data_IF_252772056501
#
_entry.id   IF_252772056501
#
_cell.length_a   1.000
_cell.length_b   1.000
_cell.length_c   1.000
_cell.angle_alpha   90.00
_cell.angle_beta   90.00
_cell.angle_gamma   90.00
#
_symmetry.space_group_name_H-M   'P 1'
#
loop_
_entity.id
_entity.type
_entity.pdbx_description
1 polymer ?
#
# COMPACT_ATOMS: atom_id res chain seq x y z
N UNK A 1 -0.80 -45.95 3.71
CA UNK A 1 -0.44 -45.12 3.07
C UNK A 1 -0.84 -44.03 3.91
N UNK A 2 -0.28 -43.50 5.21
CA UNK A 2 -0.41 -42.41 6.05
C UNK A 2 -0.28 -41.22 5.61
N UNK A 3 -1.20 -39.91 5.97
CA UNK A 3 -1.48 -39.07 5.22
C UNK A 3 -0.46 -37.96 6.40
N UNK A 4 0.31 -37.82 5.84
CA UNK A 4 1.22 -36.61 7.12
C UNK A 4 0.47 -35.04 6.64
N UNK A 5 -0.50 -34.81 7.73
CA UNK A 5 -0.94 -33.50 7.88
C UNK A 5 0.27 -32.51 8.03
N UNK A 6 0.59 -31.24 6.80
CA UNK A 6 1.72 -30.49 7.18
C UNK A 6 1.31 -29.47 8.21
N UNK A 7 0.74 -29.65 9.40
CA UNK A 7 0.58 -28.45 10.30
C UNK A 7 1.87 -28.02 10.58
N UNK A 8 2.46 -27.14 11.08
CA UNK A 8 3.14 -27.01 11.75
C UNK A 8 2.55 -26.83 13.72
N UNK A 9 3.46 -27.81 14.30
CA UNK A 9 3.33 -28.06 16.03
C UNK A 9 3.38 -26.65 16.05
N UNK A 10 1.95 -25.33 16.71
CA UNK A 10 2.77 -24.84 17.24
C UNK A 10 2.69 -25.25 19.24
N UNK A 11 3.46 -25.27 20.02
CA UNK A 11 3.79 -25.61 21.34
C UNK A 11 2.49 -24.80 21.94
N UNK A 12 1.75 -25.17 23.07
CA UNK A 12 0.80 -23.86 23.83
C UNK A 12 1.53 -23.72 24.91
N UNK A 13 2.36 -22.73 24.81
CA UNK A 13 3.19 -21.89 25.45
C UNK A 13 3.68 -20.91 24.30
N UNK A 14 2.74 -19.72 24.26
CA UNK A 14 3.37 -18.21 23.44
C UNK A 14 4.18 -17.29 24.16
N UNK A 15 4.64 -17.94 24.74
CA UNK A 15 6.06 -17.16 25.28
C UNK A 15 6.88 -16.84 24.16
N UNK A 16 7.32 -15.50 23.67
CA UNK A 16 8.24 -15.17 23.03
C UNK A 16 9.61 -15.81 23.16
N UNK A 17 9.60 -16.86 22.22
CA UNK A 17 11.79 -17.78 22.24
C UNK A 17 12.57 -16.78 23.10
N UNK A 18 13.62 -17.15 23.33
CA UNK A 18 14.58 -16.67 23.63
C UNK A 18 15.60 -16.82 21.82
N UNK A 19 15.11 -15.37 21.40
CA UNK A 19 16.01 -15.09 20.52
C UNK A 19 17.60 -15.07 20.94
N UNK A 20 18.59 -15.69 20.18
CA UNK A 20 20.00 -15.44 20.52
C UNK A 20 19.94 -14.15 20.58
N UNK A 21 21.10 -13.71 21.43
CA UNK A 21 21.04 -12.43 21.71
C UNK A 21 21.44 -11.61 20.29
N UNK A 22 20.52 -10.87 19.91
CA UNK A 22 20.42 -9.96 18.85
C UNK A 22 21.23 -8.91 19.38
N UNK A 23 22.06 -8.60 18.18
CA UNK A 23 22.63 -7.11 19.02
C UNK A 23 21.43 -6.19 19.27
N UNK A 24 22.09 -4.59 20.33
CA UNK A 24 21.36 -3.75 20.78
C UNK A 24 21.00 -3.16 19.76
N UNK A 25 19.44 -2.56 19.81
CA UNK A 25 18.81 -2.11 18.55
C UNK A 25 19.69 -0.74 18.82
N UNK A 26 20.04 -0.55 16.80
CA UNK A 26 20.27 0.98 17.06
C UNK A 26 19.72 1.78 17.29
N UNK A 27 20.55 2.95 18.21
CA UNK A 27 18.87 3.78 18.42
C UNK A 27 18.37 4.74 17.15
N UNK A 28 17.22 4.67 18.09
CA UNK A 28 15.99 5.52 17.51
C UNK A 28 16.51 6.25 16.58
N UNK A 29 17.26 7.60 16.67
CA UNK A 29 17.82 8.65 15.93
C UNK A 29 18.47 7.92 14.28
N UNK A 30 19.38 7.02 15.03
CA UNK A 30 20.00 6.32 13.75
C UNK A 30 19.36 5.41 12.81
N UNK A 31 18.58 4.75 13.02
CA UNK A 31 17.40 4.07 12.31
C UNK A 31 16.99 4.73 11.61
N UNK A 32 15.98 5.83 12.09
CA UNK A 32 15.52 6.69 11.56
C UNK A 32 16.01 7.99 9.89
N UNK A 33 17.27 8.10 10.37
CA UNK A 33 18.29 8.62 9.81
C UNK A 33 18.71 7.60 8.42
N UNK A 34 18.82 6.47 8.95
CA UNK A 34 19.04 4.98 8.00
C UNK A 34 17.74 5.01 7.03
N UNK A 35 16.64 4.78 7.26
CA UNK A 35 15.44 5.11 6.71
C UNK A 35 14.99 6.66 5.34
N UNK A 36 15.71 7.18 6.41
CA UNK A 36 15.19 8.81 5.12
C UNK A 36 16.08 8.97 4.39
N UNK A 37 18.37 8.17 4.79
CA UNK A 37 19.03 7.96 3.52
C UNK A 37 18.17 7.49 2.89
N UNK A 38 18.11 6.16 2.67
CA UNK A 38 17.44 5.06 1.78
C UNK A 38 16.09 5.80 0.86
N UNK A 39 15.21 6.38 1.38
CA UNK A 39 14.42 6.86 0.48
C UNK A 39 14.41 8.37 -0.01
N UNK A 40 15.42 9.46 0.24
CA UNK A 40 16.32 10.34 -0.22
C UNK A 40 16.74 9.94 -1.61
N UNK A 41 17.84 8.63 -1.20
CA UNK A 41 18.44 8.06 -2.03
C UNK A 41 17.86 7.59 -3.51
N UNK A 42 16.74 6.91 -2.68
CA UNK A 42 15.47 6.33 -4.17
C UNK A 42 15.38 7.50 -4.85
N UNK A 43 14.59 8.40 -4.53
CA UNK A 43 13.89 9.32 -4.96
C UNK A 43 15.02 10.34 -5.96
N UNK A 44 16.65 10.48 -5.32
CA UNK A 44 17.44 10.90 -6.03
C UNK A 44 17.96 10.16 -7.58
N UNK A 45 17.85 8.94 -7.32
CA UNK A 45 17.97 7.81 -8.02
C UNK A 45 17.01 7.74 -9.60
N UNK A 46 15.50 7.96 -8.64
CA UNK A 46 14.53 7.84 -9.65
C UNK A 46 14.22 8.84 -10.71
N UNK A 47 15.18 10.22 -9.67
CA UNK A 47 14.45 11.90 -10.43
C UNK A 47 15.79 11.68 -11.60
N UNK A 48 16.98 11.04 -11.57
CA UNK A 48 18.37 10.79 -12.22
C UNK A 48 17.59 10.16 -13.37
N UNK A 49 17.26 8.92 -13.04
CA UNK A 49 16.61 7.98 -14.04
C UNK A 49 14.98 8.63 -14.72
N UNK A 50 14.52 9.50 -14.60
CA UNK A 50 13.51 10.04 -14.98
C UNK A 50 14.05 11.22 -16.12
N UNK A 51 15.31 12.01 -15.28
CA UNK A 51 15.99 13.08 -16.20
C UNK A 51 16.71 12.02 -17.29
N UNK A 52 17.62 10.99 -17.56
CA UNK A 52 18.08 10.17 -18.38
C UNK A 52 17.01 9.64 -19.73
N UNK A 53 15.88 9.41 -19.24
CA UNK A 53 14.75 8.75 -19.82
C UNK A 53 14.09 9.72 -20.64
N UNK A 54 13.99 11.07 -20.27
CA UNK A 54 13.86 12.41 -21.10
C UNK A 54 14.89 12.54 -22.00
N UNK A 55 15.97 12.31 -21.38
CA UNK A 55 16.94 12.95 -22.82
C UNK A 55 17.22 11.97 -23.86
N UNK A 56 17.12 10.86 -23.19
CA UNK A 56 17.77 9.69 -24.41
C UNK A 56 16.39 10.04 -25.45
N UNK A 57 15.17 10.00 -25.12
CA UNK A 57 14.14 9.96 -26.07
C UNK A 57 13.82 8.32 -26.26
N UNK A 58 14.71 7.62 -25.24
CA UNK A 58 14.22 6.05 -25.81
C UNK A 58 12.95 5.39 -25.41
N UNK A 59 11.79 6.26 -24.58
CA UNK A 59 10.73 5.76 -24.09
C UNK A 59 9.72 7.26 -23.85
N UNK A 60 9.07 7.61 -24.94
CA UNK A 60 8.27 8.77 -25.05
C UNK A 60 7.06 9.13 -24.30
N UNK A 61 6.29 7.89 -23.48
CA UNK A 61 5.38 8.08 -23.15
C UNK A 61 5.41 8.32 -21.39
N UNK A 62 5.44 9.47 -20.91
CA UNK A 62 5.51 9.42 -19.84
C UNK A 62 5.05 8.86 -18.49
N UNK A 63 4.06 7.78 -19.15
CA UNK A 63 3.33 6.77 -18.37
C UNK A 63 4.62 5.64 -17.92
N UNK A 64 5.37 5.05 -18.73
CA UNK A 64 5.91 4.22 -19.02
C UNK A 64 7.51 4.72 -18.47
N UNK A 65 8.00 6.38 -18.69
CA UNK A 65 8.95 6.66 -17.69
C UNK A 65 8.73 6.56 -16.15
N UNK A 66 7.08 6.92 -15.70
CA UNK A 66 7.25 7.30 -14.07
C UNK A 66 7.15 5.36 -13.94
N UNK A 67 6.77 4.34 -15.02
CA UNK A 67 6.61 2.95 -14.37
C UNK A 67 8.43 2.18 -14.22
N UNK A 68 9.19 2.69 -14.96
CA UNK A 68 10.47 2.37 -15.17
C UNK A 68 11.29 3.32 -13.94
N UNK A 69 11.39 4.09 -13.36
CA UNK A 69 11.41 5.29 -12.58
C UNK A 69 10.99 4.50 -11.12
N UNK A 70 9.93 4.16 -10.76
CA UNK A 70 9.19 3.52 -9.94
C UNK A 70 9.93 2.32 -9.44
N UNK A 71 9.97 1.44 -10.57
CA UNK A 71 10.72 -0.05 -10.32
C UNK A 71 12.02 0.01 -9.75
N UNK A 72 13.02 1.36 -10.25
CA UNK A 72 14.33 1.59 -10.49
C UNK A 72 14.58 2.01 -8.67
N UNK A 73 13.56 2.55 -8.62
CA UNK A 73 13.47 3.33 -7.09
C UNK A 73 13.32 2.46 -6.06
N UNK A 74 12.70 1.63 -6.43
CA UNK A 74 12.21 0.20 -5.19
C UNK A 74 13.38 -0.97 -5.83
N UNK A 75 14.26 -0.88 -6.38
CA UNK A 75 15.20 -1.10 -6.13
C UNK A 75 16.42 -0.91 -5.39
N UNK A 76 16.34 -0.05 -5.30
CA UNK A 76 17.48 0.81 -4.34
C UNK A 76 17.07 1.18 -3.09
N UNK A 77 15.94 0.72 -2.92
CA UNK A 77 15.13 0.61 -1.37
C UNK A 77 15.42 -0.90 -0.90
N UNK A 78 15.36 -1.83 -2.23
CA UNK A 78 15.62 -3.29 -1.85
C UNK A 78 17.17 -3.55 -1.38
N UNK A 79 17.95 -2.47 -1.57
CA UNK A 79 19.69 -2.70 -1.23
C UNK A 79 19.51 -2.23 -0.60
N UNK A 80 19.08 -1.02 0.29
CA UNK A 80 18.98 -0.47 1.88
C UNK A 80 18.78 -1.39 2.36
N UNK A 81 17.40 -2.49 2.01
CA UNK A 81 16.74 -3.76 3.18
C UNK A 81 18.02 -4.48 3.25
N UNK A 82 18.24 -5.04 1.47
CA UNK A 82 19.84 -5.78 2.11
C UNK A 82 21.19 -5.03 3.14
N UNK A 83 21.29 -4.38 2.69
CA UNK A 83 22.39 -3.56 3.77
C UNK A 83 22.05 -3.49 4.97
N UNK A 84 20.76 -3.81 5.26
CA UNK A 84 20.31 -3.24 6.94
C UNK A 84 19.38 -4.44 7.45
N UNK A 85 19.78 -5.59 6.80
CA UNK A 85 19.12 -7.13 7.00
C UNK A 85 17.36 -6.57 7.55
N UNK A 86 16.84 -6.33 6.68
CA UNK A 86 15.10 -5.46 6.86
C UNK A 86 14.31 -5.42 5.97
N UNK A 87 13.50 -6.22 5.57
CA UNK A 87 12.71 -5.60 4.38
C UNK A 87 12.04 -4.47 4.93
N UNK A 88 10.99 -4.24 6.19
CA UNK A 88 10.10 -3.43 6.73
C UNK A 88 10.86 -1.81 6.49
N UNK A 89 12.09 -1.65 5.85
CA UNK A 89 12.30 -0.29 5.33
C UNK A 89 11.42 0.14 4.08
N UNK A 90 10.76 -0.89 3.46
CA UNK A 90 9.93 -0.78 2.44
C UNK A 90 8.34 -0.47 2.53
N UNK A 91 8.16 -0.82 3.89
CA UNK A 91 6.74 -0.55 4.65
C UNK A 91 6.53 0.74 4.26
N UNK A 92 7.34 2.34 4.75
CA UNK A 92 6.63 3.10 4.67
C UNK A 92 6.97 3.76 3.56
N UNK A 93 7.58 3.39 2.60
CA UNK A 93 8.28 3.24 1.30
C UNK A 93 7.20 3.82 0.17
N UNK A 94 6.61 2.35 0.06
CA UNK A 94 5.42 2.49 -1.05
C UNK A 94 4.40 3.25 -1.11
N UNK A 95 3.92 3.71 0.05
CA UNK A 95 2.61 5.06 0.59
C UNK A 95 3.40 6.15 0.24
N UNK A 96 4.76 6.33 0.52
CA UNK A 96 5.44 8.03 0.30
C UNK A 96 5.60 8.06 -1.16
N UNK A 97 5.68 7.23 -1.90
CA UNK A 97 5.89 6.88 -3.40
C UNK A 97 4.97 7.52 -4.37
N UNK A 98 3.68 6.97 -4.79
CA UNK A 98 2.77 7.71 -5.38
C UNK A 98 2.31 9.17 -4.82
N UNK A 99 2.35 9.95 -3.89
CA UNK A 99 2.38 11.63 -4.19
C UNK A 99 3.31 11.83 -4.31
N UNK A 100 4.38 11.44 -4.50
CA UNK A 100 5.85 12.63 -4.86
C UNK A 100 5.87 12.09 -6.45
N UNK A 101 5.13 11.21 -6.90
CA UNK A 101 5.30 10.78 -8.25
C UNK A 101 4.38 11.09 -9.47
N UNK A 102 2.97 11.37 -7.96
CA UNK A 102 1.80 12.66 -9.07
C UNK A 102 2.67 13.94 -9.10
N UNK A 103 3.55 14.71 -8.19
CA UNK A 103 4.24 15.95 -8.34
C UNK A 103 5.07 15.78 -9.58
N UNK A 104 5.87 14.33 -10.12
CA UNK A 104 7.15 14.58 -11.07
C UNK A 104 5.93 14.39 -12.42
N UNK A 105 4.67 13.47 -12.45
CA UNK A 105 3.75 13.17 -13.30
C UNK A 105 3.67 15.13 -13.83
N UNK A 106 2.96 15.99 -13.03
CA UNK A 106 2.80 17.23 -13.11
C UNK A 106 3.68 17.83 -13.52
N UNK A 107 4.85 17.56 -13.20
CA UNK A 107 5.63 18.08 -13.69
C UNK A 107 5.92 17.83 -15.53
N UNK A 108 5.97 16.86 -15.63
CA UNK A 108 6.29 16.69 -17.26
C UNK A 108 4.38 17.14 -18.17
N UNK A 109 3.75 18.18 -17.38
CA UNK A 109 2.61 18.40 -18.33
C UNK A 109 2.77 19.79 -18.77
N UNK A 110 2.00 20.17 -19.11
CA UNK A 110 1.89 21.92 -20.29
C UNK A 110 2.35 22.49 -18.73
N UNK A 111 3.39 23.36 -18.81
CA UNK A 111 4.23 24.19 -18.41
C UNK A 111 4.61 24.26 -16.74
N UNK A 112 4.85 22.42 -16.46
CA UNK A 112 5.77 22.29 -15.71
C UNK A 112 5.13 22.07 -14.05
N UNK A 113 6.01 21.69 -12.94
CA UNK A 113 5.01 21.88 -11.45
C UNK A 113 4.77 23.32 -11.14
N UNK A 114 5.52 24.20 -11.91
CA UNK A 114 4.95 25.91 -11.31
C UNK A 114 4.17 26.61 -12.74
N UNK A 115 3.59 25.98 -13.67
CA UNK A 115 2.55 26.01 -14.51
C UNK A 115 1.32 26.40 -14.20
N UNK A 116 0.48 25.90 -15.08
CA UNK A 116 -1.16 26.05 -14.42
C UNK A 116 -1.63 24.65 -14.10
N UNK A 117 -2.79 24.20 -13.10
CA UNK A 117 -2.73 23.44 -12.88
C UNK A 117 -4.57 23.40 -12.94
N UNK A 118 -5.00 22.40 -13.09
CA UNK A 118 -6.30 21.89 -13.77
C UNK A 118 -6.53 21.50 -12.17
N UNK A 119 -8.13 21.74 -11.62
CA UNK A 119 -8.69 21.81 -10.67
C UNK A 119 -8.77 19.99 -10.51
N UNK A 120 -8.87 19.33 -11.66
CA UNK A 120 -8.60 17.89 -11.82
C UNK A 120 -7.33 17.27 -11.03
N UNK A 121 -6.28 17.99 -11.56
CA UNK A 121 -5.09 17.38 -10.98
C UNK A 121 -4.36 18.11 -9.51
N UNK A 122 -5.01 19.14 -9.26
CA UNK A 122 -5.22 19.52 -8.26
C UNK A 122 -5.58 18.43 -7.23
N UNK A 123 -6.77 17.78 -7.41
CA UNK A 123 -7.43 17.20 -7.02
C UNK A 123 -6.73 15.55 -6.84
N UNK A 124 -6.22 15.19 -7.60
CA UNK A 124 -5.88 14.13 -7.34
C UNK A 124 -4.29 13.63 -6.81
N UNK A 125 -3.66 14.88 -6.85
CA UNK A 125 -2.37 15.18 -6.23
C UNK A 125 -3.03 15.20 -4.65
N UNK A 126 -4.13 16.29 -4.15
CA UNK A 126 -4.59 16.56 -2.80
C UNK A 126 -5.11 15.04 -1.83
N UNK A 127 -5.73 13.83 -3.17
CA UNK A 127 -6.53 12.77 -2.43
C UNK A 127 -4.92 12.09 -2.01
N UNK A 128 -4.32 12.14 -3.30
CA UNK A 128 -2.82 10.92 -2.81
C UNK A 128 -2.03 11.52 -1.16
N UNK A 129 -1.73 12.68 -1.29
CA UNK A 129 -1.45 13.32 -0.11
C UNK A 129 -2.19 12.99 1.26
N UNK A 130 -3.74 13.16 1.21
CA UNK A 130 -4.18 13.07 2.20
C UNK A 130 -4.51 11.33 2.67
N UNK A 131 -4.51 10.67 1.77
CA UNK A 131 -4.19 8.90 1.74
C UNK A 131 -2.89 8.66 2.62
N UNK A 132 -1.90 9.72 1.88
CA UNK A 132 -0.45 8.99 2.44
C UNK A 132 0.02 9.57 3.73
N UNK A 133 -0.62 11.03 4.13
CA UNK A 133 -0.30 11.69 5.42
C UNK A 133 -1.05 10.29 6.77
N UNK A 134 -2.28 10.22 6.47
CA UNK A 134 -3.35 9.35 7.26
C UNK A 134 -2.56 7.86 7.58
N UNK A 135 -1.70 7.46 6.28
CA UNK A 135 -0.51 5.97 6.86
C UNK A 135 0.35 6.46 7.16
N UNK A 136 1.08 7.65 7.46
CA UNK A 136 2.32 7.62 8.33
C UNK A 136 1.75 8.40 9.68
N UNK A 137 0.81 9.04 10.16
CA UNK A 137 0.29 9.41 10.68
C UNK A 137 0.17 8.14 11.97
N UNK A 138 -0.98 7.39 11.33
CA UNK A 138 -1.82 6.42 11.79
C UNK A 138 -1.28 4.90 11.84
N UNK A 139 0.16 5.06 11.04
CA UNK A 139 0.55 3.22 11.10
C UNK A 139 1.60 3.48 12.19
N UNK A 140 1.61 2.18 13.00
CA UNK A 140 2.95 1.70 13.32
C UNK A 140 3.55 0.70 12.60
N UNK A 141 4.57 1.64 11.59
CA UNK A 141 5.70 1.23 11.31
C UNK A 141 6.62 0.68 11.57
N UNK A 142 7.19 -0.73 11.21
CA UNK A 142 7.97 -1.31 11.52
C UNK A 142 9.40 -0.84 11.65
N UNK A 143 9.45 -0.51 10.18
CA UNK A 143 11.09 -0.31 10.58
C UNK A 143 11.50 0.86 10.82
N UNK A 144 11.33 2.75 10.76
CA UNK A 144 11.56 3.59 11.52
C UNK A 144 11.45 4.06 12.98
N UNK A 145 9.93 3.65 13.43
CA UNK A 145 9.51 3.74 14.67
C UNK A 145 10.75 2.47 15.83
N UNK A 146 10.18 1.17 15.34
CA UNK A 146 11.35 0.34 15.53
C UNK A 146 12.67 0.31 15.64
N UNK A 147 13.07 0.95 15.05
CA UNK A 147 14.87 1.16 15.24
C UNK A 147 15.27 -0.06 14.14
N UNK A 148 14.55 -0.11 13.06
CA UNK A 148 14.89 -0.85 12.10
C UNK A 148 15.01 -2.67 13.41
N UNK A 149 14.48 -2.55 14.22
CA UNK A 149 15.25 -3.89 15.03
C UNK A 149 14.20 -5.10 15.13
N UNK A 150 12.84 -4.70 14.56
CA UNK A 150 11.47 -5.57 14.11
C UNK A 150 11.80 -5.53 12.77
N UNK A 151 11.26 -6.26 11.98
CA UNK A 151 10.75 -7.04 11.08
C UNK A 151 9.22 -7.32 10.84
N UNK A 152 8.76 -7.18 10.17
CA UNK A 152 7.25 -7.42 10.04
C UNK A 152 7.43 -9.02 9.97
N UNK A 153 6.19 -9.56 10.53
CA UNK A 153 5.94 -10.86 10.22
C UNK A 153 5.86 -11.97 9.36
N UNK A 154 5.70 -11.23 8.05
CA UNK A 154 5.64 -11.42 6.74
C UNK A 154 6.86 -11.75 5.84
N UNK A 155 7.53 -11.10 6.45
CA UNK A 155 9.25 -11.10 5.83
C UNK A 155 9.79 -12.34 6.85
N UNK A 156 9.40 -12.86 8.26
CA UNK A 156 10.05 -13.77 8.71
C UNK A 156 9.71 -14.94 8.50
N UNK A 157 8.45 -14.82 7.98
CA UNK A 157 7.82 -15.84 7.44
C UNK A 157 8.30 -16.45 6.14
N UNK A 158 9.01 -15.90 5.11
CA UNK A 158 9.09 -15.65 3.84
C UNK A 158 10.92 -15.96 4.51
N UNK A 159 11.73 -15.47 5.04
CA UNK A 159 13.00 -16.36 5.47
C UNK A 159 12.84 -17.64 5.69
N UNK A 160 11.64 -18.43 6.09
CA UNK A 160 12.05 -19.66 6.04
C UNK A 160 11.19 -21.08 5.22
N UNK A 161 11.50 -19.88 3.88
CA UNK A 161 10.84 -20.43 2.73
C UNK A 161 11.64 -21.23 1.64
N UNK A 162 12.10 -21.79 1.15
CA UNK A 162 13.39 -22.71 0.31
C UNK A 162 13.88 -22.18 -0.31
N UNK A 163 13.13 -20.62 -0.89
CA UNK A 163 13.58 -19.81 -2.19
C UNK A 163 14.55 -18.86 -1.75
N UNK A 164 15.87 -18.32 -2.10
CA UNK A 164 16.77 -17.78 -1.45
C UNK A 164 16.05 -16.22 -1.27
N UNK A 165 16.28 -15.60 0.44
CA UNK A 165 15.54 -15.23 1.18
C UNK A 165 15.28 -13.29 0.04
N UNK A 166 16.62 -13.00 -0.55
CA UNK A 166 16.49 -11.73 -0.87
C UNK A 166 15.81 -11.56 -2.37
N UNK A 167 16.21 -13.00 -2.98
CA UNK A 167 15.06 -12.59 -4.24
C UNK A 167 13.78 -12.80 -3.84
N UNK A 168 13.52 -13.85 -3.28
CA UNK A 168 11.79 -13.97 -2.78
C UNK A 168 11.62 -12.33 -2.19
N UNK A 169 12.28 -11.39 -1.11
CA UNK A 169 11.54 -10.11 -0.57
C UNK A 169 11.85 -9.03 -2.27
N UNK A 170 12.49 -9.01 -3.29
CA UNK A 170 12.54 -8.10 -4.32
C UNK A 170 11.26 -8.48 -5.06
N UNK A 171 11.28 -9.81 -5.70
CA UNK A 171 9.91 -10.28 -6.39
C UNK A 171 8.71 -9.76 -5.88
N UNK A 172 8.58 -10.34 -4.70
CA UNK A 172 7.12 -10.50 -3.98
C UNK A 172 6.61 -9.42 -3.00
N UNK A 173 8.13 -8.73 -1.99
CA UNK A 173 7.62 -7.84 -1.31
C UNK A 173 7.95 -6.60 -1.57
N UNK A 174 8.62 -6.12 -2.80
CA UNK A 174 9.37 -4.68 -2.69
C UNK A 174 8.57 -4.45 -4.03
N UNK A 175 8.69 -5.14 -5.66
CA UNK A 175 8.84 -5.05 -6.64
C UNK A 175 6.91 -5.38 -7.06
N UNK A 176 6.86 -6.24 -6.62
CA UNK A 176 5.15 -6.86 -6.83
C UNK A 176 3.69 -5.65 -6.53
N UNK A 177 4.30 -5.39 -4.86
CA UNK A 177 3.29 -4.36 -4.28
C UNK A 177 3.30 -2.85 -5.23
N UNK A 178 4.60 -2.39 -5.65
CA UNK A 178 5.30 -1.51 -6.45
C UNK A 178 4.40 -1.17 -7.84
N UNK A 179 4.30 -2.20 -8.50
CA UNK A 179 3.88 -2.29 -9.80
C UNK A 179 2.38 -2.33 -9.59
N UNK A 180 1.93 -2.87 -8.74
CA UNK A 180 0.44 -3.23 -8.55
C UNK A 180 -0.45 -1.32 -8.10
N UNK A 181 0.34 -1.18 -6.54
CA UNK A 181 0.34 0.55 -6.63
C UNK A 181 0.33 1.50 -7.98
N UNK A 182 1.20 0.81 -8.66
CA UNK A 182 1.40 2.11 -9.94
C UNK A 182 0.52 1.47 -10.88
N UNK A 183 0.34 0.46 -11.38
CA UNK A 183 -1.38 0.41 -12.40
C UNK A 183 -2.65 0.60 -11.19
N UNK A 184 -2.51 0.64 -10.04
CA UNK A 184 -3.62 1.24 -9.45
C UNK A 184 -4.04 2.57 -9.58
N UNK A 185 -2.74 3.46 -9.69
CA UNK A 185 -2.91 4.98 -9.64
C UNK A 185 -2.95 5.04 -10.90
N UNK A 186 -2.29 4.44 -12.28
CA UNK A 186 -2.71 4.34 -13.48
C UNK A 186 -4.07 5.17 -14.17
N UNK A 187 -5.30 4.99 -13.71
CA UNK A 187 -6.00 6.35 -14.11
C UNK A 187 -5.71 8.09 -13.34
N UNK A 188 -5.13 8.40 -12.00
CA UNK A 188 -4.41 9.43 -11.85
C UNK A 188 -3.50 9.51 -12.38
N UNK A 189 -2.76 8.85 -12.96
CA UNK A 189 -1.75 9.56 -13.77
C UNK A 189 -1.61 9.74 -14.97
N UNK A 190 -2.66 9.03 -15.68
CA UNK A 190 -3.43 9.66 -16.97
C UNK A 190 -4.27 11.02 -16.57
N UNK A 191 -4.99 11.17 -15.90
CA UNK A 191 -5.39 12.53 -15.39
C UNK A 191 -4.59 14.00 -15.15
N UNK A 192 -3.17 13.45 -14.36
CA UNK A 192 -1.76 14.17 -14.13
C UNK A 192 -1.20 14.60 -15.57
N UNK A 193 -1.16 13.98 -16.33
CA UNK A 193 -0.11 13.87 -17.60
C UNK A 193 -1.08 14.78 -19.10
N UNK A 194 -2.31 14.47 -18.80
CA UNK A 194 -3.11 15.52 -19.63
C UNK A 194 -3.15 17.14 -19.42
N UNK A 195 -2.62 18.03 -20.61
CA UNK A 195 -2.86 19.13 -20.78
C UNK A 195 -4.06 20.13 -20.30
N UNK A 196 -3.87 20.82 -18.97
CA UNK A 196 -4.63 21.69 -18.51
C UNK A 196 -5.59 22.46 -19.46
N UNK A 197 -4.99 22.55 -20.51
CA UNK A 197 -5.16 24.10 -21.64
C UNK A 197 -6.48 23.12 -22.37
N UNK A 198 -6.42 22.02 -22.67
CA UNK A 198 -7.27 21.23 -23.35
C UNK A 198 -8.48 20.47 -22.32
N UNK A 199 -8.26 20.15 -21.43
CA UNK A 199 -9.21 19.42 -20.40
C UNK A 199 -10.66 20.25 -20.15
N UNK A 200 -11.10 19.15 -20.30
CA UNK A 200 -13.02 19.79 -19.92
C UNK A 200 -12.69 20.47 -18.09
N UNK A 201 -13.31 21.38 -17.85
CA UNK A 201 -13.20 22.10 -16.32
C UNK A 201 -13.81 21.23 -15.21
N UNK A 202 -13.12 21.07 -14.18
CA UNK A 202 -13.31 20.01 -13.02
C UNK A 202 -15.26 20.09 -13.28
N UNK A 203 -15.64 18.72 -12.69
CA UNK A 203 -16.76 18.60 -13.10
C UNK A 203 -17.38 17.19 -12.21
N UNK A 204 -18.70 16.92 -12.69
CA UNK A 204 -19.17 15.25 -11.59
C UNK A 204 -18.18 14.39 -11.61
N UNK A 205 -17.85 14.01 -12.59
CA UNK A 205 -16.73 12.83 -12.33
C UNK A 205 -15.42 13.34 -11.46
N UNK A 206 -14.74 14.34 -11.33
CA UNK A 206 -13.73 14.91 -10.32
C UNK A 206 -14.69 14.74 -9.12
N UNK A 207 -15.24 15.14 -8.66
CA UNK A 207 -16.31 15.69 -7.77
C UNK A 207 -16.74 14.09 -7.11
N UNK A 208 -16.68 13.28 -7.88
CA UNK A 208 -16.91 11.35 -7.66
C UNK A 208 -16.18 11.10 -6.85
N UNK A 209 -14.40 11.34 -7.75
CA UNK A 209 -13.36 10.46 -7.20
C UNK A 209 -13.05 11.12 -5.87
N UNK A 210 -13.42 12.91 -5.76
CA UNK A 210 -12.78 13.64 -4.32
C UNK A 210 -13.76 12.43 -3.25
N UNK A 211 -14.99 12.34 -3.55
CA UNK A 211 -16.30 11.65 -2.61
C UNK A 211 -15.61 10.64 -2.36
N UNK A 212 -14.87 9.47 -3.31
CA UNK A 212 -15.28 8.27 -3.31
C UNK A 212 -13.86 8.36 -2.54
N UNK A 213 -12.37 8.77 -2.75
CA UNK A 213 -11.20 9.52 -2.24
C UNK A 213 -11.19 9.17 -0.58
N UNK A 214 -12.34 10.19 -0.55
CA UNK A 214 -12.19 10.93 1.17
C UNK A 214 -12.74 9.92 1.67
N UNK A 215 -14.11 9.45 1.20
CA UNK A 215 -14.72 8.29 2.04
C UNK A 215 -14.05 7.35 2.44
N UNK A 216 -12.93 6.74 1.19
CA UNK A 216 -12.37 5.65 1.66
C UNK A 216 -11.38 6.05 2.77
N UNK A 217 -10.62 7.05 2.96
CA UNK A 217 -9.41 7.39 3.64
C UNK A 217 -10.25 7.47 4.87
N UNK A 218 -11.51 7.91 5.14
CA UNK A 218 -12.19 8.01 6.29
C UNK A 218 -12.69 6.39 6.58
N UNK A 219 -13.39 5.76 5.59
CA UNK A 219 -13.25 4.29 6.52
C UNK A 219 -12.03 3.68 6.83
N UNK A 220 -10.87 3.80 6.28
CA UNK A 220 -9.61 3.06 6.81
C UNK A 220 -9.28 4.01 7.79
N UNK A 221 -9.38 5.19 8.39
CA UNK A 221 -9.23 5.75 9.26
C UNK A 221 -10.19 5.25 10.89
N UNK A 222 -11.11 5.17 10.59
CA UNK A 222 -11.89 4.91 11.40
C UNK A 222 -12.04 3.21 11.91
N UNK A 223 -11.28 2.37 11.22
CA UNK A 223 -11.65 1.19 11.22
C UNK A 223 -10.17 0.91 11.70
N UNK A 224 -8.97 1.23 11.62
CA UNK A 224 -7.79 1.80 11.95
C UNK A 224 -7.97 1.47 13.16
N UNK A 225 -8.16 3.43 13.74
CA UNK A 225 -8.36 3.49 15.14
C UNK A 225 -9.33 2.76 15.97
N UNK A 226 -10.43 2.05 15.23
CA UNK A 226 -11.40 1.07 16.06
C UNK A 226 -10.67 0.06 16.98
N UNK A 227 -9.40 -0.46 15.57
CA UNK A 227 -9.02 -1.65 15.85
C UNK A 227 -7.84 -1.73 16.87
N UNK A 228 -7.06 -0.21 16.85
CA UNK A 228 -6.60 0.35 17.74
C UNK A 228 -6.65 0.30 19.21
N UNK A 229 -7.57 0.77 19.32
CA UNK A 229 -8.76 0.91 20.87
C UNK A 229 -8.71 -0.48 21.22
N UNK A 230 -9.54 -1.60 20.35
CA UNK A 230 -9.40 -3.01 20.88
C UNK A 230 -8.69 -3.75 21.01
N UNK A 231 -7.22 -3.38 20.44
CA UNK A 231 -6.07 -4.05 21.31
C UNK A 231 -5.52 -3.77 22.53
N UNK A 232 -6.04 -2.45 23.00
CA UNK A 232 -5.89 -1.99 24.29
C UNK A 232 -6.90 -2.94 25.45
N UNK A 233 -7.83 -3.84 24.96
CA UNK A 233 -8.27 -4.47 25.90
C UNK A 233 -8.07 -5.77 26.16
N UNK A 234 -8.71 -6.13 27.50
CA UNK A 234 -8.79 -7.50 28.03
C UNK A 234 -9.38 -8.39 27.15
N UNK A 235 -10.65 -7.66 26.08
CA UNK A 235 -10.89 -8.86 25.16
C UNK A 235 -10.41 -9.49 23.97
N UNK A 236 -9.20 -8.16 23.67
CA UNK A 236 -8.55 -8.58 22.64
C UNK A 236 -7.08 -9.74 23.00
N UNK A 237 -6.51 -9.59 24.42
CA UNK A 237 -6.00 -10.60 25.09
C UNK A 237 -6.34 -11.54 25.34
N UNK A 238 -7.39 -11.92 25.27
CA UNK A 238 -8.53 -12.99 25.66
C UNK A 238 -8.79 -13.68 24.41
N UNK A 239 -8.12 -13.23 22.95
CA UNK A 239 -8.49 -14.22 21.57
C UNK A 239 -9.71 -13.84 21.40
N UNK A 240 -10.72 -12.62 21.66
CA UNK A 240 -11.91 -12.00 21.49
C UNK A 240 -11.49 -11.53 20.05
N UNK A 241 -12.40 -11.84 18.95
CA UNK A 241 -12.99 -11.19 17.79
C UNK A 241 -13.41 -9.51 17.50
N UNK A 242 -12.88 -8.56 16.83
CA UNK A 242 -13.36 -7.38 16.71
C UNK A 242 -14.45 -7.44 16.21
N UNK A 243 -15.56 -6.87 16.89
CA UNK A 243 -16.94 -6.49 15.70
C UNK A 243 -17.61 -5.64 16.32
N UNK A 244 -17.15 -4.85 16.78
CA UNK A 244 -17.74 -3.33 16.57
C UNK A 244 -17.38 -2.44 16.29
N UNK A 245 -18.52 -1.40 15.68
CA UNK A 245 -17.92 0.12 14.74
C UNK A 245 -17.89 -0.90 12.88
N UNK A 246 -17.04 -0.33 12.34
CA UNK A 246 -16.87 -1.02 10.94
C UNK A 246 -16.51 -2.09 11.24
N UNK A 247 -16.27 -3.00 12.14
CA UNK A 247 -16.09 -4.29 11.96
C UNK A 247 -17.24 -5.58 12.29
N UNK A 248 -18.10 -4.65 12.43
CA UNK A 248 -19.11 -5.44 12.55
C UNK A 248 -19.94 -5.52 11.25
N UNK A 249 -19.37 -4.88 10.18
CA UNK A 249 -19.80 -5.05 8.88
C UNK A 249 -18.89 -6.20 7.84
N UNK A 250 -17.86 -5.99 8.41
CA UNK A 250 -16.43 -6.18 7.64
C UNK A 250 -15.58 -6.77 8.20
N UNK A 251 -15.08 -8.11 8.07
CA UNK A 251 -13.81 -8.28 8.78
C UNK A 251 -12.77 -7.78 8.53
N UNK A 252 -12.61 -6.88 7.47
CA UNK A 252 -11.69 -6.04 6.80
C UNK A 252 -12.07 -4.86 6.29
N UNK A 253 -12.56 -4.22 7.53
CA UNK A 253 -12.98 -2.47 6.45
C UNK A 253 -11.56 -1.66 5.90
N UNK A 254 -10.32 -1.80 6.47
CA UNK A 254 -9.77 -1.19 6.18
C UNK A 254 -9.02 -1.47 4.85
N UNK A 255 -9.03 -2.65 4.69
CA UNK A 255 -9.06 -3.56 2.51
C UNK A 255 -10.34 -2.81 2.08
N UNK A 256 -11.48 -2.96 2.63
CA UNK A 256 -12.27 -1.65 1.65
C UNK A 256 -12.04 -1.18 1.61
N UNK A 257 -11.53 0.29 2.51
CA UNK A 257 -11.05 1.43 2.40
C UNK A 257 -10.41 1.81 1.18
N UNK A 258 -8.84 0.52 1.35
CA UNK A 258 -7.70 0.88 0.27
C UNK A 258 -8.32 0.89 -0.83
N UNK A 259 -9.04 -0.43 -1.31
CA UNK A 259 -9.61 -1.12 -2.84
C UNK A 259 -10.43 0.17 -3.16
N UNK A 260 -11.19 0.94 -2.43
CA UNK A 260 -12.62 1.82 -2.85
C UNK A 260 -11.17 3.45 -3.27
N UNK A 261 -10.54 3.58 -2.53
CA UNK A 261 -9.41 4.66 -2.27
C UNK A 261 -8.70 4.40 -4.23
N UNK A 262 -8.46 3.55 -4.30
CA UNK A 262 -7.49 3.07 -5.66
C UNK A 262 -8.83 3.05 -6.85
N UNK A 263 -9.86 2.69 -6.68
CA UNK A 263 -11.15 2.34 -7.79
C UNK A 263 -11.62 3.66 -7.80
N UNK A 264 -11.54 4.95 -6.87
CA UNK A 264 -11.63 6.51 -7.09
C UNK A 264 -10.93 7.02 -7.79
N UNK A 265 -9.88 6.40 -8.17
CA UNK A 265 -8.99 7.14 -9.33
C UNK A 265 -9.23 7.01 -10.67
N UNK A 266 -10.49 6.64 -11.02
CA UNK A 266 -11.26 5.69 -12.39
C UNK A 266 -11.94 7.13 -12.75
N UNK A 267 -12.96 7.64 -11.95
CA UNK A 267 -13.74 8.75 -12.65
C UNK A 267 -12.48 10.29 -13.07
N UNK A 268 -11.56 10.36 -12.37
CA UNK A 268 -10.60 11.36 -13.01
C UNK A 268 -10.38 11.05 -14.20
N UNK A 269 -9.86 9.97 -15.08
CA UNK A 269 -9.87 9.20 -16.01
C UNK A 269 -11.02 9.63 -17.12
N UNK A 270 -11.80 9.59 -17.26
CA UNK A 270 -13.11 9.71 -17.69
C UNK A 270 -12.75 10.83 -18.35
N UNK A 271 -12.64 12.47 -18.10
CA UNK A 271 -12.98 13.58 -18.66
C UNK A 271 -12.02 13.87 -19.42
N UNK A 272 -10.67 13.39 -19.13
CA UNK A 272 -9.47 13.67 -20.24
C UNK A 272 -9.13 12.57 -21.54
N UNK A 273 -11.07 11.79 -21.11
CA UNK A 273 -10.96 10.76 -22.54
C UNK A 273 -10.09 9.54 -22.38
N UNK A 274 -9.25 9.11 -21.00
CA UNK A 274 -8.27 8.17 -20.96
C UNK A 274 -8.83 6.55 -20.75
N UNK A 275 -10.77 6.73 -20.21
CA UNK A 275 -11.38 5.57 -20.11
C UNK A 275 -11.27 5.12 -21.29
N UNK A 276 -11.52 5.30 -22.35
CA UNK A 276 -12.09 5.69 -23.69
C UNK A 276 -11.22 5.22 -24.72
N UNK A 277 -10.13 5.82 -24.74
CA UNK A 277 -8.80 6.01 -25.18
C UNK A 277 -7.74 4.18 -24.94
N UNK A 278 -7.75 4.58 -23.10
CA UNK A 278 -7.17 2.91 -22.82
C UNK A 278 -7.99 2.46 -21.65
N UNK A 279 -8.52 2.14 -22.10
CA UNK A 279 -9.56 0.89 -21.12
C UNK A 279 -8.38 0.14 -20.46
N UNK A 280 -7.89 -0.97 -20.86
CA UNK A 280 -7.23 -1.60 -20.30
C UNK A 280 -6.05 -1.24 -19.12
N UNK A 281 -5.61 -0.11 -19.61
CA UNK A 281 -4.67 0.48 -18.65
C UNK A 281 -5.66 1.28 -16.98
N UNK A 282 -6.55 1.47 -17.74
CA UNK A 282 -7.70 2.39 -16.65
C UNK A 282 -8.10 1.42 -15.62
N UNK A 283 -8.23 0.34 -15.80
CA UNK A 283 -9.18 -0.43 -15.18
C UNK A 283 -8.34 -1.80 -14.11
N UNK A 284 -7.56 -2.40 -14.86
CA UNK A 284 -6.44 -3.82 -14.86
C UNK A 284 -5.98 -3.42 -13.57
N UNK A 285 -5.31 -2.31 -13.26
CA UNK A 285 -4.50 -1.71 -11.79
C UNK A 285 -5.95 -1.97 -10.77
N UNK A 286 -6.64 -1.03 -10.68
CA UNK A 286 -7.58 -0.76 -9.31
C UNK A 286 -8.34 -2.22 -9.61
N UNK A 287 -8.80 -3.14 -10.56
CA UNK A 287 -9.09 -4.45 -10.66
C UNK A 287 -8.36 -5.24 -9.93
N UNK A 288 -6.92 -5.34 -10.50
CA UNK A 288 -5.89 -6.54 -9.71
C UNK A 288 -5.79 -5.80 -8.26
N UNK A 289 -5.42 -4.47 -7.65
CA UNK A 289 -5.86 -3.94 -6.79
C UNK A 289 -7.17 -4.97 -5.73
N UNK A 290 -8.50 -4.65 -6.14
CA UNK A 290 -9.37 -5.16 -5.68
C UNK A 290 -9.16 -7.39 -5.22
N UNK A 291 -8.62 -7.92 -5.82
CA UNK A 291 -8.52 -9.29 -6.48
C UNK A 291 -7.40 -9.79 -4.83
N UNK A 292 -6.17 -8.72 -5.15
CA UNK A 292 -5.25 -8.95 -4.28
C UNK A 292 -5.77 -8.52 -2.76
N UNK A 293 -5.81 -7.46 -2.40
CA UNK A 293 -7.24 -7.64 -1.06
C UNK A 293 -8.22 -8.28 -0.79
N UNK A 294 -9.00 -8.97 -1.95
CA UNK A 294 -9.92 -10.11 -1.14
C UNK A 294 -8.99 -11.79 -1.33
N UNK A 295 -7.17 -11.60 -1.84
CA UNK A 295 -6.77 -13.09 -1.48
C UNK A 295 -6.30 -12.15 -0.18
N UNK A 296 -5.93 -11.40 0.11
CA UNK A 296 -5.30 -10.49 1.24
C UNK A 296 -5.93 -10.85 2.35
N UNK A 297 -7.43 -10.91 2.18
CA UNK A 297 -8.54 -11.29 3.50
C UNK A 297 -8.86 -13.05 3.80
N UNK A 298 -8.33 -13.52 2.36
CA UNK A 298 -8.59 -15.31 3.03
C UNK A 298 -7.68 -15.64 3.61
N UNK A 299 -6.00 -14.46 3.44
CA UNK A 299 -5.00 -15.08 4.27
C UNK A 299 -5.10 -14.45 5.85
N UNK A 300 -6.03 -12.89 6.08
CA UNK A 300 -6.05 -12.59 7.32
C UNK A 300 -7.25 -13.71 7.84
N UNK A 301 -7.78 -14.03 7.42
CA UNK A 301 -9.15 -15.22 8.31
C UNK A 301 -8.42 -16.33 8.49
N UNK A 302 -7.41 -17.07 7.59
CA UNK A 302 -6.39 -18.47 7.99
C UNK A 302 -6.08 -18.16 9.23
N UNK A 303 -4.98 -17.09 9.11
CA UNK A 303 -4.51 -16.57 10.43
C UNK A 303 -4.82 -16.24 11.65
N UNK A 304 -6.44 -15.47 11.41
CA UNK A 304 -7.13 -15.28 12.83
C UNK A 304 -8.23 -16.51 12.93
N UNK A 305 -8.21 -17.71 12.02
CA UNK A 305 -8.99 -18.87 12.58
C UNK A 305 -8.25 -19.49 13.72
N UNK A 306 -6.62 -19.66 13.47
CA UNK A 306 -5.50 -20.73 13.54
C UNK A 306 -5.27 -19.89 15.26
N UNK A 307 -5.27 -18.41 15.49
CA UNK A 307 -5.68 -18.03 16.74
C UNK A 307 -6.24 -17.60 17.39
N UNK A 308 -7.90 -17.47 16.93
CA UNK A 308 -9.00 -17.61 17.90
C UNK A 308 -10.02 -18.57 17.53
N UNK A 309 -10.23 -18.92 19.63
CA UNK A 309 -11.18 -20.49 18.79
C UNK A 309 -13.20 -20.09 18.07
N UNK A 310 -12.91 -19.16 18.24
CA UNK A 310 -14.38 -18.32 17.71
C UNK A 310 -14.62 -17.83 16.52
N UNK A 311 -13.34 -18.02 15.77
CA UNK A 311 -13.16 -16.74 14.87
C UNK A 311 -14.39 -17.41 13.38
N UNK A 312 -14.58 -18.61 13.81
CA UNK A 312 -15.16 -19.68 12.67
C UNK A 312 -16.83 -18.70 12.43
N UNK A 313 -17.05 -18.63 13.40
CA UNK A 313 -18.78 -17.88 13.88
C UNK A 313 -18.63 -16.37 12.95
N UNK A 314 -17.55 -16.30 13.04
CA UNK A 314 -17.54 -14.02 13.00
C UNK A 314 -17.11 -14.60 11.08
N UNK A 315 -16.71 -15.66 10.41
CA UNK A 315 -16.60 -15.93 9.32
C UNK A 315 -18.21 -16.38 8.78
N UNK A 316 -19.03 -16.67 9.28
CA UNK A 316 -19.97 -17.50 8.91
C UNK A 316 -20.70 -16.18 8.90
N UNK A 317 -20.81 -15.39 9.80
CA UNK A 317 -21.83 -14.10 10.14
C UNK A 317 -21.47 -12.83 9.18
N UNK A 318 -20.20 -12.45 8.69
CA UNK A 318 -19.80 -11.07 8.99
C UNK A 318 -19.08 -10.91 7.35
N UNK A 319 -19.45 -10.16 6.69
CA UNK A 319 -18.59 -10.25 5.14
C UNK A 319 -17.08 -9.79 5.28
N UNK A 320 -16.14 -10.72 4.71
CA UNK A 320 -15.13 -10.63 4.37
C UNK A 320 -14.47 -9.05 4.05
N UNK A 321 -14.94 -8.56 2.81
CA UNK A 321 -14.20 -7.53 3.00
C UNK A 321 -15.35 -6.43 2.39
N UNK A 322 -16.20 -6.29 1.63
CA UNK A 322 -17.59 -5.38 1.25
C UNK A 322 -18.37 -5.21 2.50
N UNK A 323 -18.70 -4.07 3.10
CA UNK A 323 -19.39 -3.93 4.36
C UNK A 323 -20.67 -4.51 3.98
N UNK A 324 -21.16 -5.45 4.97
CA UNK A 324 -22.67 -5.89 4.39
C UNK A 324 -23.35 -6.21 6.12
N UNK A 325 -24.72 -6.70 5.73
CA UNK A 325 -25.52 -6.71 7.44
C UNK A 325 -25.42 -7.83 7.42
N UNK A 326 -24.26 -8.51 8.64
CA UNK A 326 -24.30 -9.46 9.24
C UNK A 326 -25.39 -10.35 9.47
N UNK A 327 -25.24 -11.62 9.16
CA UNK A 327 -26.31 -12.93 8.75
C UNK A 327 -26.62 -13.35 10.26
N UNK A 328 -27.85 -13.53 10.23
CA UNK A 328 -28.20 -13.84 11.77
C UNK A 328 -28.39 -15.02 11.68
#
# INVERSE_FOLDING_TARGET
MQNRSLAPSITAEGRMSDKPDLPPPPHRPVAALQCYLAYLTSFVVGALTWWRLLESGTVEDPFWIGFIVTCVSTVAIWIFSIANDNSSIYDPYWVIAPPILALAFKATAGGGLLGDWSGRQVAVVACLWIWGIRYHTMYSWGGWRTGLVHEDWRYEEMRAAPVPYWLNSLLGMHLFPTVLVYFAFAPGILALVADPATQPPFGAWDALGVAGALTAVAIELFSDEQLRKFRETDAYHNGVAMRQGLWKYSRHPNYFGEVLFWLSMIPFAIPVGALAARPALVLAGPVAMAIFFRFSCWLMDVRSLARRPNYQQVVDEVSAMVPWVPKS
#
